data_IF_968760526224
#
_entry.id   IF_968760526224
#
_cell.length_a   1.000
_cell.length_b   1.000
_cell.length_c   1.000
_cell.angle_alpha   90.00
_cell.angle_beta   90.00
_cell.angle_gamma   90.00
#
_symmetry.space_group_name_H-M   'P 1'
#
loop_
_entity.id
_entity.type
_entity.pdbx_description
1 polymer ?
#
# COMPACT_ATOMS: atom_id res chain seq x y z
N UNK A 1 -16.75 7.24 -18.31
CA UNK A 1 -15.24 7.32 -17.83
C UNK A 1 -14.43 8.59 -17.99
N UNK A 2 -13.65 9.07 -17.49
CA UNK A 2 -12.57 9.51 -17.75
C UNK A 2 -11.63 9.50 -18.93
N UNK A 3 -10.61 10.49 -19.26
CA UNK A 3 -9.48 10.30 -20.37
C UNK A 3 -8.59 9.35 -19.63
N UNK A 4 -8.35 8.71 -18.49
CA UNK A 4 -7.62 7.77 -18.05
C UNK A 4 -8.70 6.53 -17.53
N UNK A 5 -9.79 6.44 -18.03
CA UNK A 5 -10.36 5.15 -18.13
C UNK A 5 -10.86 4.91 -16.74
N UNK A 6 -10.92 5.80 -15.74
CA UNK A 6 -11.53 6.29 -14.86
C UNK A 6 -13.24 5.76 -14.62
N UNK A 7 -13.75 5.47 -13.46
CA UNK A 7 -15.35 5.91 -13.67
C UNK A 7 -14.99 7.40 -13.14
N UNK A 8 -16.39 8.14 -14.05
CA UNK A 8 -16.31 9.70 -13.36
C UNK A 8 -17.38 9.34 -12.09
N UNK A 9 -17.24 10.38 -11.10
CA UNK A 9 -17.71 10.19 -9.76
C UNK A 9 -19.49 9.92 -10.11
N UNK A 10 -19.74 10.59 -11.36
CA UNK A 10 -21.53 10.03 -11.14
C UNK A 10 -21.45 8.79 -11.64
N UNK A 11 -20.38 8.32 -12.57
CA UNK A 11 -20.81 6.58 -12.62
C UNK A 11 -20.44 5.80 -11.08
N UNK A 12 -19.40 6.52 -10.66
CA UNK A 12 -18.73 6.04 -9.14
C UNK A 12 -19.96 5.73 -8.07
N UNK A 13 -20.54 6.60 -8.24
CA UNK A 13 -21.90 6.89 -6.79
C UNK A 13 -23.49 6.41 -7.33
N UNK A 14 -22.93 5.94 -8.69
CA UNK A 14 -24.32 5.06 -9.25
C UNK A 14 -25.77 6.17 -9.34
N UNK A 15 -26.87 5.59 -9.64
CA UNK A 15 -28.36 6.82 -9.58
C UNK A 15 -28.13 6.91 -8.05
N UNK A 16 -28.80 8.47 -8.55
CA UNK A 16 -28.71 9.44 -6.65
C UNK A 16 -30.97 9.49 -7.19
N UNK A 17 -31.27 9.41 -5.85
CA UNK A 17 -32.65 9.71 -5.76
C UNK A 17 -33.40 10.68 -5.65
N UNK A 18 -32.51 11.89 -6.20
CA UNK A 18 -32.94 13.67 -6.36
C UNK A 18 -32.09 14.60 -7.36
N UNK A 19 -32.65 15.03 -7.99
CA UNK A 19 -31.31 16.23 -8.37
C UNK A 19 -30.97 16.53 -7.10
N UNK A 20 -31.59 17.61 -6.33
CA UNK A 20 -30.90 18.07 -5.38
C UNK A 20 -30.10 17.25 -4.41
N UNK A 21 -30.20 15.95 -4.25
CA UNK A 21 -29.38 15.07 -3.44
C UNK A 21 -28.08 15.06 -4.69
N UNK A 22 -28.07 14.81 -5.64
CA UNK A 22 -26.94 14.89 -6.61
C UNK A 22 -25.67 16.10 -6.69
N UNK A 23 -26.93 17.37 -6.63
CA UNK A 23 -26.15 19.02 -6.22
C UNK A 23 -25.61 18.50 -5.01
N UNK A 24 -25.97 18.23 -3.73
CA UNK A 24 -25.22 18.29 -2.68
C UNK A 24 -24.12 17.34 -2.78
N UNK A 25 -24.01 16.11 -3.43
CA UNK A 25 -22.96 15.10 -3.71
C UNK A 25 -21.80 15.89 -4.24
N UNK A 26 -21.97 16.80 -5.48
CA UNK A 26 -20.78 16.89 -5.90
C UNK A 26 -20.49 18.20 -5.12
N UNK A 27 -21.34 19.13 -4.28
CA UNK A 27 -21.01 20.17 -3.66
C UNK A 27 -20.05 20.09 -2.25
N UNK A 28 -20.51 19.15 -1.46
CA UNK A 28 -19.89 17.87 -0.80
C UNK A 28 -18.19 17.52 -1.32
N UNK A 29 -18.15 17.38 -2.37
CA UNK A 29 -16.70 16.39 -3.30
C UNK A 29 -16.05 17.42 -3.56
N UNK A 30 -16.46 18.57 -3.98
CA UNK A 30 -15.94 20.03 -4.05
C UNK A 30 -15.20 20.40 -3.01
N UNK A 31 -16.12 20.96 -2.15
CA UNK A 31 -15.33 21.12 -0.54
C UNK A 31 -14.32 20.33 -0.23
N UNK A 32 -14.46 18.95 -0.17
CA UNK A 32 -14.15 18.03 0.07
C UNK A 32 -11.77 18.33 -0.61
N UNK A 33 -12.19 18.33 -1.38
CA UNK A 33 -11.14 18.37 -2.97
C UNK A 33 -10.17 19.56 -2.15
N UNK A 34 -11.04 20.64 -2.46
CA UNK A 34 -10.55 22.12 -2.12
C UNK A 34 -9.80 21.83 -0.74
N UNK A 35 -10.18 21.45 0.76
CA UNK A 35 -9.91 21.87 1.61
C UNK A 35 -8.65 20.71 1.59
N UNK A 36 -8.50 19.26 1.11
CA UNK A 36 -8.08 18.85 1.39
C UNK A 36 -6.80 19.01 0.88
N UNK A 37 -6.69 19.10 -0.40
CA UNK A 37 -5.25 19.75 -1.60
C UNK A 37 -4.52 21.22 -0.47
N UNK A 38 -5.10 21.92 -0.31
CA UNK A 38 -4.76 22.99 0.69
C UNK A 38 -3.82 22.36 1.78
N UNK A 39 -4.77 21.54 2.43
CA UNK A 39 -3.51 21.31 4.07
C UNK A 39 -2.98 19.88 3.47
N UNK A 40 -3.30 19.33 2.98
CA UNK A 40 -2.64 18.12 2.52
C UNK A 40 -0.29 18.61 1.75
N UNK A 41 -1.33 19.63 0.43
CA UNK A 41 0.30 20.58 0.39
C UNK A 41 1.17 21.11 1.10
N UNK A 42 0.14 21.92 1.96
CA UNK A 42 1.03 22.51 2.79
C UNK A 42 2.09 21.66 3.74
N UNK A 43 1.06 20.64 4.38
CA UNK A 43 1.50 19.73 5.15
C UNK A 43 3.15 19.26 5.01
N UNK A 44 2.98 18.60 3.58
CA UNK A 44 3.81 18.05 2.88
C UNK A 44 5.03 18.91 2.36
N UNK A 45 4.88 19.93 2.49
CA UNK A 45 6.19 21.15 2.11
C UNK A 45 6.73 21.74 3.71
N UNK A 46 6.05 21.72 4.76
CA UNK A 46 6.62 22.55 5.54
C UNK A 46 7.92 21.61 6.17
N UNK A 47 8.09 20.01 6.36
CA UNK A 47 9.64 19.87 6.46
C UNK A 47 10.72 20.26 5.78
N UNK A 48 10.51 20.92 4.98
CA UNK A 48 11.66 21.51 3.55
C UNK A 48 11.54 22.66 4.07
N UNK A 49 11.32 23.19 4.61
CA UNK A 49 10.86 24.98 4.96
C UNK A 49 11.28 25.17 6.40
N UNK A 50 11.26 24.65 7.40
CA UNK A 50 11.19 25.09 8.74
C UNK A 50 12.55 24.85 9.52
N UNK A 51 13.15 25.66 9.66
CA UNK A 51 14.25 25.46 10.70
C UNK A 51 14.23 24.20 11.18
N UNK A 52 16.12 23.33 10.93
CA UNK A 52 16.19 22.87 11.92
C UNK A 52 16.11 22.51 13.73
N UNK A 53 16.38 23.69 13.88
CA UNK A 53 16.20 23.62 15.12
C UNK A 53 15.42 25.22 15.98
N UNK A 54 15.25 25.20 16.99
CA UNK A 54 14.46 26.43 17.54
C UNK A 54 13.27 26.52 17.40
N UNK A 55 12.27 27.36 17.90
CA UNK A 55 10.87 27.23 18.14
C UNK A 55 9.68 26.99 17.72
N UNK A 56 10.37 27.16 16.04
CA UNK A 56 9.43 27.05 15.20
C UNK A 56 10.19 25.41 14.18
N UNK A 57 10.73 24.68 14.75
CA UNK A 57 11.36 23.36 14.22
C UNK A 57 10.34 22.22 14.57
N UNK A 58 9.36 22.59 15.36
CA UNK A 58 8.57 21.47 15.70
C UNK A 58 7.09 21.39 15.17
N UNK A 59 6.71 23.03 14.01
CA UNK A 59 5.99 23.09 14.30
C UNK A 59 5.01 21.44 12.93
N UNK A 60 6.29 21.11 12.63
CA UNK A 60 5.38 20.03 11.48
C UNK A 60 5.19 18.21 12.36
N UNK A 61 5.71 18.60 13.90
CA UNK A 61 5.60 17.62 14.69
C UNK A 61 4.46 16.46 14.61
N UNK A 62 3.22 17.91 14.68
CA UNK A 62 2.12 17.01 14.36
C UNK A 62 1.70 15.93 13.09
N UNK A 63 2.33 16.09 12.19
CA UNK A 63 2.46 15.06 10.92
C UNK A 63 2.60 13.53 11.20
N UNK A 64 1.67 13.05 10.71
CA UNK A 64 1.58 11.27 11.01
C UNK A 64 2.40 10.88 10.12
N UNK A 65 3.46 10.18 10.65
CA UNK A 65 4.32 9.21 9.65
C UNK A 65 4.19 7.70 10.46
N UNK A 66 4.34 6.84 9.76
CA UNK A 66 4.81 5.38 9.82
C UNK A 66 6.68 5.10 9.69
N UNK A 67 6.75 4.57 11.13
CA UNK A 67 8.21 4.05 10.96
C UNK A 67 8.10 2.95 11.44
N UNK A 68 8.84 1.86 11.14
CA UNK A 68 9.51 1.35 12.27
C UNK A 68 10.80 0.87 12.26
N UNK A 69 11.27 0.02 13.41
CA UNK A 69 12.75 0.15 14.00
C UNK A 69 12.69 -1.15 13.63
N UNK A 70 13.82 -1.73 12.16
CA UNK A 70 14.22 -2.69 12.12
C UNK A 70 15.33 -3.24 13.43
N UNK A 71 16.40 -1.96 13.00
CA UNK A 71 17.54 -2.55 14.40
C UNK A 71 17.53 -1.08 14.89
N UNK A 72 18.02 -0.75 16.20
CA UNK A 72 18.23 -0.12 17.18
C UNK A 72 19.82 0.80 17.25
N UNK A 73 20.78 0.19 16.85
CA UNK A 73 21.97 -0.30 16.63
C UNK A 73 22.73 -1.07 16.22
N UNK A 74 23.15 -0.63 14.72
CA UNK A 74 23.26 0.93 14.37
C UNK A 74 21.38 1.22 14.03
N UNK A 75 21.09 2.05 14.10
CA UNK A 75 19.91 2.67 13.68
C UNK A 75 18.95 2.76 12.10
N UNK A 76 18.53 1.79 11.81
CA UNK A 76 17.68 1.78 10.46
C UNK A 76 16.08 1.31 11.11
N UNK A 77 15.73 1.95 10.53
CA UNK A 77 14.29 2.87 10.18
C UNK A 77 13.54 2.48 9.00
N UNK A 78 12.59 1.85 8.31
CA UNK A 78 11.42 1.30 7.65
C UNK A 78 10.22 2.51 7.61
N UNK A 79 9.79 2.85 6.78
CA UNK A 79 9.12 3.50 6.51
C UNK A 79 8.35 3.64 5.15
N UNK A 80 6.99 3.73 5.12
CA UNK A 80 6.25 3.95 3.60
C UNK A 80 6.20 5.34 3.33
N UNK A 81 6.85 5.39 1.88
CA UNK A 81 6.56 6.93 1.32
C UNK A 81 5.87 6.63 0.22
N UNK A 82 5.17 8.00 -0.72
CA UNK A 82 4.06 7.76 -1.45
C UNK A 82 3.58 9.13 -1.83
N UNK A 83 2.85 8.87 -2.65
CA UNK A 83 1.94 10.66 -3.22
C UNK A 83 2.87 11.00 -3.71
N UNK A 84 2.29 12.61 -4.09
CA UNK A 84 2.78 13.73 -4.82
C UNK A 84 4.11 14.34 -4.37
N UNK A 85 4.72 14.24 -3.26
CA UNK A 85 6.42 13.97 -2.70
C UNK A 85 6.61 13.05 -1.71
N UNK A 86 6.97 11.97 -2.06
CA UNK A 86 7.22 10.62 -1.38
C UNK A 86 8.32 11.10 -0.30
N UNK A 87 9.35 11.72 -0.48
CA UNK A 87 10.53 12.30 0.88
C UNK A 87 10.09 13.16 1.99
N UNK A 88 8.58 13.31 1.96
CA UNK A 88 8.16 14.37 3.10
C UNK A 88 8.17 13.82 4.45
N UNK A 89 8.06 12.30 4.90
CA UNK A 89 7.76 11.91 6.02
C UNK A 89 9.17 11.50 6.33
N UNK A 90 9.89 11.01 5.45
CA UNK A 90 11.59 10.89 5.85
C UNK A 90 12.53 12.47 5.80
N UNK A 91 12.18 13.55 5.20
CA UNK A 91 12.45 14.56 5.98
C UNK A 91 11.50 15.51 7.38
N UNK A 92 10.78 15.00 7.91
CA UNK A 92 10.31 15.39 9.02
C UNK A 92 10.93 14.37 10.02
N UNK A 93 11.27 13.42 10.07
CA UNK A 93 11.72 12.83 10.85
C UNK A 93 13.37 12.65 11.13
N UNK A 94 13.82 12.36 9.70
CA UNK A 94 15.32 12.37 9.82
C UNK A 94 15.46 13.55 10.28
N UNK A 95 15.10 14.98 10.05
CA UNK A 95 15.60 15.78 11.13
C UNK A 95 16.02 16.29 12.12
N UNK A 96 15.12 15.29 12.93
CA UNK A 96 15.27 15.29 14.69
C UNK A 96 16.75 14.20 15.15
N UNK A 97 16.54 13.42 13.47
CA UNK A 97 17.93 12.11 13.94
C UNK A 97 19.20 13.08 13.61
N UNK A 98 19.66 13.80 12.84
CA UNK A 98 20.27 14.60 11.90
C UNK A 98 21.69 14.10 12.75
N UNK A 99 21.33 14.46 13.80
CA UNK A 99 22.64 13.81 14.45
C UNK A 99 23.48 12.98 14.95
N UNK A 100 22.64 11.76 14.43
CA UNK A 100 22.56 10.40 14.72
C UNK A 100 22.83 9.47 13.33
N UNK A 101 23.40 8.78 13.69
CA UNK A 101 23.93 8.16 12.15
C UNK A 101 22.42 7.06 12.26
N UNK A 102 22.74 6.81 10.79
CA UNK A 102 20.91 6.10 10.47
C UNK A 102 20.91 5.84 9.41
N UNK A 103 20.31 4.86 9.07
CA UNK A 103 19.44 4.42 7.84
C UNK A 103 18.02 4.23 7.51
N UNK A 104 17.03 4.74 6.42
CA UNK A 104 15.98 5.05 5.68
C UNK A 104 15.85 3.82 4.79
N UNK A 105 15.24 2.53 5.12
CA UNK A 105 14.11 1.77 4.15
C UNK A 105 13.40 2.16 3.61
N UNK A 106 12.94 2.96 2.41
CA UNK A 106 11.72 3.87 2.35
C UNK A 106 11.20 2.99 0.99
N UNK A 107 9.85 2.40 2.00
CA UNK A 107 9.21 1.21 0.78
C UNK A 107 8.19 2.20 0.20
N UNK A 108 7.96 2.52 -0.98
CA UNK A 108 6.74 2.95 -2.08
C UNK A 108 5.65 2.01 -1.65
N UNK A 109 4.67 2.69 -1.04
CA UNK A 109 2.96 2.31 -1.12
C UNK A 109 2.46 3.14 -1.92
N UNK A 110 3.06 3.40 -3.23
CA UNK A 110 2.46 3.90 -4.47
C UNK A 110 3.89 4.08 -5.52
N UNK A 111 3.43 3.50 -6.75
CA UNK A 111 4.31 3.84 -8.00
C UNK A 111 5.29 4.93 -7.80
N UNK A 112 6.25 5.15 -7.92
CA UNK A 112 7.01 5.91 -8.33
C UNK A 112 7.42 6.23 -9.94
N UNK A 113 6.65 5.32 -10.73
CA UNK A 113 7.25 5.43 -12.38
C UNK A 113 6.15 6.76 -12.79
N UNK A 114 6.74 8.00 -12.17
CA UNK A 114 5.60 9.19 -12.48
C UNK A 114 7.20 9.77 -12.74
N UNK A 115 7.04 10.52 -14.06
CA UNK A 115 8.64 11.43 -14.11
C UNK A 115 8.49 12.23 -12.83
N UNK A 116 7.24 13.02 -12.95
CA UNK A 116 7.37 14.57 -12.19
C UNK A 116 7.41 14.21 -10.74
N UNK A 117 7.23 13.05 -10.09
CA UNK A 117 7.24 12.65 -9.20
C UNK A 117 8.74 12.11 -8.82
N UNK A 118 9.04 11.51 -9.58
CA UNK A 118 11.15 11.18 -10.14
C UNK A 118 12.27 12.26 -9.87
N UNK A 119 11.40 13.29 -11.04
CA UNK A 119 12.33 14.37 -11.02
C UNK A 119 12.39 15.26 -9.14
N UNK A 120 11.12 15.20 -8.50
CA UNK A 120 10.92 16.14 -7.40
C UNK A 120 11.73 15.25 -6.25
N UNK A 121 12.04 13.67 -6.78
CA UNK A 121 12.73 12.68 -5.30
C UNK A 121 14.27 12.96 -5.72
N UNK A 122 14.69 13.41 -6.63
CA UNK A 122 16.17 13.82 -7.17
C UNK A 122 16.24 15.14 -6.02
N UNK A 123 15.49 16.38 -6.64
CA UNK A 123 15.86 17.43 -5.80
C UNK A 123 16.16 17.50 -3.98
N UNK A 124 14.63 16.03 -3.96
CA UNK A 124 14.53 16.01 -2.16
C UNK A 124 15.40 15.22 -1.89
N UNK A 125 16.59 14.50 -2.46
CA UNK A 125 17.46 13.99 -2.31
C UNK A 125 18.59 14.67 -2.17
N UNK A 126 18.76 15.59 -3.09
CA UNK A 126 19.99 16.47 -3.12
C UNK A 126 19.72 17.77 -1.52
N UNK A 127 18.90 18.10 -1.43
CA UNK A 127 18.78 18.82 -0.23
C UNK A 127 18.65 17.68 1.06
N UNK A 128 18.23 16.63 1.41
CA UNK A 128 18.44 15.79 2.03
C UNK A 128 19.78 15.93 2.58
N UNK A 129 20.92 15.41 1.73
CA UNK A 129 22.01 15.06 1.99
C UNK A 129 22.94 16.04 2.31
N UNK A 130 22.92 17.19 1.81
CA UNK A 130 22.82 18.66 3.25
C UNK A 130 22.98 18.68 4.23
N UNK A 131 21.72 18.33 4.50
CA UNK A 131 20.99 18.34 6.11
C UNK A 131 21.25 17.11 6.70
N UNK A 132 21.49 16.33 6.88
CA UNK A 132 21.54 14.92 7.23
C UNK A 132 22.86 13.97 6.46
N UNK A 133 23.99 14.69 6.54
CA UNK A 133 24.88 13.62 5.57
C UNK A 133 25.23 11.99 6.66
N UNK A 134 24.88 11.77 7.79
CA UNK A 134 25.29 11.00 7.75
C UNK A 134 24.06 10.32 7.96
N UNK A 135 23.11 10.37 7.06
CA UNK A 135 21.75 9.36 6.32
C UNK A 135 21.96 8.61 5.41
N UNK A 136 21.85 7.32 5.55
CA UNK A 136 21.81 6.46 4.45
C UNK A 136 20.41 5.99 4.05
N UNK A 137 20.04 6.85 2.70
CA UNK A 137 18.74 6.29 2.40
C UNK A 137 18.49 5.94 1.45
N UNK A 138 17.55 4.16 1.54
CA UNK A 138 17.75 3.49 0.65
C UNK A 138 16.06 3.38 0.09
N UNK A 139 16.24 3.12 -1.34
CA UNK A 139 14.96 2.81 -1.89
C UNK A 139 14.70 1.48 -1.96
N UNK A 140 13.22 0.66 -2.00
CA UNK A 140 12.97 -0.66 -1.76
C UNK A 140 11.80 -0.83 -2.75
N UNK A 141 12.16 -0.59 -4.37
CA UNK A 141 11.68 -0.51 -5.35
C UNK A 141 10.76 -1.36 -5.23
N UNK A 142 9.71 -1.10 -5.90
CA UNK A 142 8.60 -2.40 -6.62
C UNK A 142 8.76 -3.35 -7.57
N UNK A 143 9.34 -2.53 -8.65
CA UNK A 143 9.77 -2.96 -10.03
C UNK A 143 11.05 -2.66 -10.05
N UNK A 144 11.68 -3.18 -10.56
CA UNK A 144 12.74 -2.86 -11.50
C UNK A 144 13.27 -1.53 -12.73
N UNK A 145 11.95 -0.73 -12.90
CA UNK A 145 11.49 -0.19 -13.51
C UNK A 145 11.75 0.99 -12.26
N UNK A 146 10.99 0.84 -11.12
CA UNK A 146 11.44 1.86 -10.04
C UNK A 146 12.62 2.39 -9.65
N UNK A 147 13.56 1.07 -9.42
CA UNK A 147 14.72 0.84 -8.97
C UNK A 147 16.06 1.72 -9.91
N UNK A 148 15.32 1.60 -11.13
CA UNK A 148 16.39 2.37 -12.46
C UNK A 148 15.87 4.03 -12.82
N UNK A 149 14.46 4.19 -12.26
CA UNK A 149 14.54 5.07 -12.30
C UNK A 149 15.01 6.27 -11.05
N UNK A 150 15.09 5.67 -9.90
CA UNK A 150 15.78 6.37 -9.04
C UNK A 150 17.22 6.49 -8.48
N UNK A 151 18.06 5.44 -8.88
CA UNK A 151 19.24 5.19 -9.64
C UNK A 151 19.36 6.42 -10.33
N UNK A 152 18.66 6.61 -11.83
CA UNK A 152 19.04 7.88 -12.32
C UNK A 152 18.79 9.20 -11.71
N UNK A 153 17.97 9.45 -10.61
CA UNK A 153 17.78 10.94 -10.28
C UNK A 153 19.17 10.83 -8.46
N UNK A 154 20.14 9.90 -8.53
CA UNK A 154 21.23 9.98 -7.49
C UNK A 154 20.70 9.01 -6.23
N UNK A 155 19.53 8.17 -6.18
CA UNK A 155 19.16 7.48 -5.17
C UNK A 155 19.83 6.43 -5.34
N UNK A 156 19.90 5.50 -4.41
CA UNK A 156 20.24 4.12 -3.51
C UNK A 156 19.09 3.13 -3.67
N UNK A 157 18.70 2.87 -4.17
CA UNK A 157 17.96 1.73 -4.74
C UNK A 157 18.22 0.29 -4.95
N UNK A 158 16.86 -0.54 -4.57
CA UNK A 158 17.22 -2.15 -4.63
C UNK A 158 15.99 -2.24 -5.17
N UNK A 159 15.96 -3.50 -5.86
CA UNK A 159 14.92 -4.20 -6.08
C UNK A 159 14.03 -4.91 -5.09
N UNK A 160 13.42 -5.08 -4.43
CA UNK A 160 12.90 -5.41 -3.08
C UNK A 160 11.30 -4.73 -2.99
N UNK A 161 10.45 -5.60 -3.53
CA UNK A 161 8.91 -5.58 -3.35
C UNK A 161 8.00 -5.40 -2.48
N UNK A 162 7.32 -4.43 -1.91
CA UNK A 162 6.43 -4.33 -0.71
C UNK A 162 6.17 -5.85 0.31
N UNK A 163 5.61 -6.55 -0.83
CA UNK A 163 4.53 -7.33 -0.79
C UNK A 163 5.80 -8.61 0.16
N UNK A 164 7.10 -8.88 0.12
CA UNK A 164 7.26 -9.23 0.98
C UNK A 164 7.04 -9.21 2.78
N UNK A 165 6.48 -8.18 2.91
CA UNK A 165 5.86 -8.28 3.96
C UNK A 165 4.58 -8.47 4.40
N UNK A 166 3.77 -9.31 3.35
CA UNK A 166 2.54 -9.70 3.95
C UNK A 166 2.89 -11.29 4.78
N UNK A 167 2.26 -11.13 5.81
CA UNK A 167 2.14 -12.63 6.42
C UNK A 167 1.73 -13.58 6.20
N UNK A 168 2.88 -14.62 6.09
CA UNK A 168 2.44 -16.20 5.44
C UNK A 168 1.60 -17.01 6.61
N UNK A 169 1.69 -16.67 7.80
CA UNK A 169 1.11 -17.22 8.79
C UNK A 169 -0.65 -16.70 9.04
N UNK A 170 -1.00 -15.45 8.98
CA UNK A 170 -2.32 -14.76 8.54
C UNK A 170 -2.84 -15.50 7.40
N UNK A 171 -2.64 -14.89 6.34
CA UNK A 171 -3.06 -15.53 5.24
C UNK A 171 -2.54 -16.87 4.33
N UNK A 172 -3.33 -18.09 4.58
CA UNK A 172 -3.59 -19.48 4.07
C UNK A 172 -4.80 -19.74 3.60
N UNK A 173 -4.59 -21.14 3.21
CA UNK A 173 -5.62 -21.99 2.78
C UNK A 173 -6.59 -22.16 4.37
N UNK A 174 -7.49 -22.67 4.05
CA UNK A 174 -8.62 -22.41 5.39
C UNK A 174 -9.86 -23.89 4.79
N UNK A 175 -9.09 -24.96 5.05
CA UNK A 175 -9.66 -26.35 4.68
C UNK A 175 -11.25 -26.13 5.00
N UNK A 176 -11.95 -26.03 5.78
CA UNK A 176 -12.71 -25.86 6.21
C UNK A 176 -14.03 -24.43 5.37
N UNK A 177 -13.56 -23.73 5.04
CA UNK A 177 -14.11 -22.49 4.43
C UNK A 177 -14.51 -23.33 3.20
N UNK A 178 -15.94 -23.71 2.81
CA UNK A 178 -16.55 -23.25 1.36
C UNK A 178 -16.75 -22.32 0.83
N UNK A 179 -16.32 -22.46 -0.60
CA UNK A 179 -15.98 -21.94 -1.68
C UNK A 179 -17.34 -21.43 -2.03
N UNK A 180 -18.22 -19.92 -2.09
CA UNK A 180 -19.72 -19.66 -1.82
C UNK A 180 -19.44 -18.50 -3.47
N UNK A 181 -18.10 -17.82 -3.60
CA UNK A 181 -18.12 -16.50 -4.56
C UNK A 181 -17.27 -17.54 -6.01
N UNK A 182 -17.81 -16.90 -7.05
CA UNK A 182 -16.71 -17.06 -8.01
C UNK A 182 -15.20 -16.08 -7.73
N UNK A 183 -15.42 -14.97 -7.17
CA UNK A 183 -14.50 -14.06 -7.19
C UNK A 183 -14.65 -13.52 -5.76
N UNK A 184 -13.70 -12.86 -5.06
CA UNK A 184 -13.46 -11.75 -4.41
C UNK A 184 -13.03 -10.36 -4.70
N UNK A 185 -13.01 -8.89 -4.14
CA UNK A 185 -12.64 -7.95 -4.47
C UNK A 185 -12.07 -6.98 -3.90
N UNK A 186 -11.43 -7.06 -3.26
CA UNK A 186 -10.56 -6.25 -2.03
C UNK A 186 -10.22 -5.03 -2.54
N UNK A 187 -10.96 -3.70 -2.04
CA UNK A 187 -10.82 -2.38 -2.57
C UNK A 187 -10.84 -1.36 -1.70
N UNK A 188 -10.22 -0.33 -1.42
CA UNK A 188 -10.30 0.97 -1.39
C UNK A 188 -12.05 1.52 -1.85
N UNK A 189 -12.42 2.43 -1.44
CA UNK A 189 -13.91 3.21 -2.04
C UNK A 189 -12.92 3.85 -2.69
N UNK A 190 -13.15 3.82 -4.14
CA UNK A 190 -12.22 5.23 -5.13
C UNK A 190 -12.50 4.69 -6.52
N UNK A 191 -12.38 5.62 -7.25
CA UNK A 191 -13.00 5.50 -8.70
C UNK A 191 -11.15 4.92 -9.18
N UNK A 192 -10.20 4.84 -8.66
CA UNK A 192 -8.87 3.89 -9.09
C UNK A 192 -9.20 2.71 -9.65
N UNK A 193 -9.82 2.21 -8.18
CA UNK A 193 -9.72 0.73 -8.27
C UNK A 193 -11.17 0.52 -8.78
N UNK A 194 -11.98 0.93 -9.65
CA UNK A 194 -12.69 0.45 -10.93
C UNK A 194 -13.72 -0.82 -10.10
N UNK A 195 -14.36 -0.93 -9.95
CA UNK A 195 -14.93 -1.74 -9.08
C UNK A 195 -16.43 -2.27 -9.89
N UNK A 196 -16.32 -1.28 -10.97
CA UNK A 196 -17.28 -1.68 -11.98
C UNK A 196 -17.19 -2.94 -12.99
N UNK A 197 -15.74 -2.74 -13.47
CA UNK A 197 -14.88 -3.86 -13.81
C UNK A 197 -15.62 -5.45 -13.45
N UNK A 198 -16.02 -5.79 -12.14
CA UNK A 198 -16.55 -6.83 -11.40
C UNK A 198 -17.75 -6.81 -11.80
N UNK A 199 -18.35 -6.23 -12.22
CA UNK A 199 -20.06 -5.85 -11.80
C UNK A 199 -20.78 -7.49 -13.08
N UNK A 200 -20.11 -7.53 -14.09
CA UNK A 200 -20.38 -8.54 -14.67
C UNK A 200 -20.39 -10.12 -13.84
N UNK A 201 -19.46 -10.55 -13.10
CA UNK A 201 -19.75 -11.94 -12.59
C UNK A 201 -20.76 -12.19 -11.54
N UNK A 202 -21.08 -13.12 -12.10
CA UNK A 202 -22.10 -13.49 -11.47
C UNK A 202 -22.24 -13.73 -9.20
N UNK A 203 -21.72 -14.41 -8.81
CA UNK A 203 -21.40 -14.23 -7.92
C UNK A 203 -19.98 -13.37 -6.91
N UNK A 204 -19.99 -12.56 -6.57
CA UNK A 204 -19.14 -11.88 -6.42
C UNK A 204 -19.08 -11.03 -4.79
N UNK A 205 -17.86 -11.52 -3.79
CA UNK A 205 -17.90 -11.02 -2.52
C UNK A 205 -16.96 -9.65 -2.70
N UNK A 206 -17.37 -8.33 -2.39
CA UNK A 206 -16.29 -7.34 -2.06
C UNK A 206 -16.11 -6.85 -0.61
N UNK A 207 -14.69 -6.55 -0.29
CA UNK A 207 -14.25 -6.18 0.77
C UNK A 207 -13.79 -4.70 0.61
N UNK A 208 -14.83 -3.55 0.74
CA UNK A 208 -14.47 -2.39 0.68
C UNK A 208 -14.20 -1.80 1.80
N UNK A 209 -13.64 -0.93 1.66
CA UNK A 209 -12.82 0.58 2.96
C UNK A 209 -12.92 1.62 2.39
N UNK A 210 -13.59 2.60 3.25
CA UNK A 210 -13.52 3.93 3.31
C UNK A 210 -11.79 4.58 4.12
N UNK A 211 -11.17 5.03 3.20
CA UNK A 211 -9.96 5.48 3.71
C UNK A 211 -10.53 7.23 3.89
N UNK A 212 -11.34 7.56 3.42
CA UNK A 212 -11.70 9.14 3.55
C UNK A 212 -11.51 9.91 2.38
N UNK A 213 -11.06 9.09 0.90
CA UNK A 213 -11.01 9.84 -0.49
C UNK A 213 -12.07 10.55 -0.82
N UNK A 214 -12.97 9.78 -0.31
CA UNK A 214 -14.68 10.62 -0.36
C UNK A 214 -15.02 10.76 0.63
N UNK A 215 -15.92 12.06 0.35
CA UNK A 215 -16.95 12.35 1.70
C UNK A 215 -17.88 11.36 2.15
N UNK A 216 -18.18 11.01 3.55
CA UNK A 216 -19.18 10.42 4.14
C UNK A 216 -20.27 9.81 3.27
N UNK A 217 -21.07 10.84 2.59
CA UNK A 217 -22.09 10.99 1.86
C UNK A 217 -21.97 10.39 0.14
N UNK A 218 -20.79 10.01 -0.25
CA UNK A 218 -20.47 9.56 -1.13
C UNK A 218 -20.02 8.50 -1.42
N UNK A 219 -19.28 7.86 -0.14
CA UNK A 219 -19.48 6.72 -0.06
C UNK A 219 -20.38 5.60 0.29
N UNK A 220 -21.10 6.79 1.32
CA UNK A 220 -22.53 5.56 1.50
C UNK A 220 -22.79 5.75 0.02
N UNK A 221 -23.29 6.42 -0.78
CA UNK A 221 -23.65 6.16 -1.99
C UNK A 221 -23.13 5.32 -3.04
N UNK A 222 -22.16 5.14 -2.66
CA UNK A 222 -21.28 4.20 -3.34
C UNK A 222 -21.66 2.85 -2.62
N UNK A 223 -21.26 2.58 -1.27
CA UNK A 223 -21.67 1.26 -0.90
C UNK A 223 -23.44 0.95 -1.44
N UNK A 224 -24.37 1.82 -0.96
CA UNK A 224 -25.50 1.54 -1.39
C UNK A 224 -25.81 0.77 -3.18
N UNK A 225 -24.73 1.30 -3.89
CA UNK A 225 -24.62 0.96 -5.26
C UNK A 225 -23.99 -0.11 -5.42
N UNK A 226 -22.99 -0.65 -4.47
CA UNK A 226 -22.10 -2.08 -4.45
C UNK A 226 -23.83 -3.07 -4.15
N UNK A 227 -24.55 -2.74 -3.05
CA UNK A 227 -25.56 -3.56 -2.78
C UNK A 227 -26.65 -3.62 -3.64
N UNK A 228 -26.76 -2.63 -4.62
CA UNK A 228 -27.85 -2.91 -5.27
C UNK A 228 -27.77 -3.25 -7.00
N UNK A 229 -25.92 -3.75 -7.06
CA UNK A 229 -25.82 -4.42 -8.19
C UNK A 229 -26.48 -5.68 -8.53
N UNK A 230 -26.32 -6.80 -7.54
CA UNK A 230 -26.85 -7.88 -7.92
C UNK A 230 -27.10 -8.37 -6.89
N UNK A 231 -28.18 -8.95 -6.22
CA UNK A 231 -28.99 -10.10 -5.39
C UNK A 231 -27.70 -10.88 -4.86
N UNK A 232 -26.85 -11.58 -5.80
CA UNK A 232 -25.82 -12.74 -5.93
C UNK A 232 -24.49 -11.82 -5.26
N UNK A 233 -24.41 -9.99 -5.26
CA UNK A 233 -23.02 -10.07 -4.55
C UNK A 233 -23.04 -9.56 -3.23
N UNK A 234 -22.09 -9.73 -2.42
CA UNK A 234 -22.13 -9.58 -1.01
C UNK A 234 -21.01 -8.80 -1.03
N UNK A 235 -21.31 -7.56 0.30
CA UNK A 235 -20.23 -6.95 0.94
C UNK A 235 -19.84 -7.51 2.59
N UNK A 236 -18.61 -7.79 2.58
CA UNK A 236 -18.13 -8.66 3.79
C UNK A 236 -17.90 -7.63 5.09
N UNK A 237 -17.48 -6.82 4.92
CA UNK A 237 -17.90 -5.51 5.62
C UNK A 237 -18.86 -5.47 6.24
N UNK A 238 -18.88 -5.32 7.72
CA UNK A 238 -20.07 -4.95 8.99
C UNK A 238 -20.43 -3.30 8.09
N UNK A 239 -21.67 -3.73 8.03
CA UNK A 239 -22.40 -1.69 7.37
C UNK A 239 -22.71 -1.20 8.86
N UNK A 240 -22.20 -0.44 9.35
CA UNK A 240 -22.60 0.34 10.65
C UNK A 240 -22.50 1.93 10.07
N UNK A 241 -24.20 2.35 10.18
CA UNK A 241 -24.73 4.07 9.48
C UNK A 241 -24.23 3.88 8.33
N UNK A 242 -24.22 3.01 7.70
CA UNK A 242 -24.68 2.97 6.22
C UNK A 242 -22.86 2.79 5.51
N UNK A 243 -22.01 2.33 6.33
CA UNK A 243 -20.63 2.66 6.19
C UNK A 243 -19.94 1.19 6.66
N UNK A 244 -18.83 0.67 5.68
CA UNK A 244 -17.98 -0.60 6.23
C UNK A 244 -16.96 -0.07 7.25
N UNK A 245 -17.22 -0.72 8.21
CA UNK A 245 -16.49 -1.03 9.40
C UNK A 245 -15.36 -1.91 8.74
N UNK A 246 -14.03 -1.88 9.97
CA UNK A 246 -13.03 -2.54 8.87
C UNK A 246 -13.69 -3.74 9.43
N UNK A 247 -12.47 -4.60 8.79
CA UNK A 247 -11.79 -6.09 8.82
C UNK A 247 -10.95 -6.28 9.43
N UNK A 248 -10.15 -7.03 10.19
CA UNK A 248 -9.14 -8.03 10.94
C UNK A 248 -8.86 -8.93 9.78
N UNK A 249 -7.48 -8.87 9.83
CA UNK A 249 -6.68 -9.41 9.04
C UNK A 249 -7.28 -11.52 8.73
N UNK A 250 -7.23 -11.70 10.02
CA UNK A 250 -7.96 -13.37 9.78
C UNK A 250 -9.56 -13.33 9.46
N UNK A 251 -10.12 -12.04 9.67
CA UNK A 251 -11.53 -12.18 9.20
C UNK A 251 -11.21 -11.70 7.53
N UNK A 252 -10.31 -11.33 6.93
CA UNK A 252 -10.27 -10.91 5.38
C UNK A 252 -9.93 -12.18 5.02
N UNK A 253 -8.85 -12.89 5.39
CA UNK A 253 -8.44 -14.35 4.97
C UNK A 253 -9.62 -15.52 4.71
N UNK A 254 -10.46 -15.17 5.76
CA UNK A 254 -11.94 -16.06 5.80
C UNK A 254 -12.56 -15.53 4.67
N UNK A 255 -12.75 -14.02 4.78
CA UNK A 255 -13.52 -14.06 3.30
C UNK A 255 -12.87 -14.35 2.21
N UNK A 256 -11.46 -14.21 2.25
CA UNK A 256 -10.47 -14.87 0.97
C UNK A 256 -10.97 -16.52 0.62
N UNK A 257 -11.03 -16.84 1.14
CA UNK A 257 -11.23 -18.52 1.58
C UNK A 257 -12.67 -18.62 0.66
N UNK A 258 -13.84 -17.82 0.54
CA UNK A 258 -14.78 -17.89 0.40
C UNK A 258 -15.39 -17.79 -1.09
N UNK A 259 -14.10 -17.44 -1.89
CA UNK A 259 -13.89 -16.59 -3.03
C UNK A 259 -12.88 -17.92 -3.77
N UNK A 260 -13.27 -18.14 -5.02
CA UNK A 260 -12.81 -18.75 -6.22
C UNK A 260 -11.71 -18.40 -6.57
N UNK A 261 -11.53 -17.11 -6.71
CA UNK A 261 -10.74 -16.18 -7.81
C UNK A 261 -10.35 -14.47 -6.50
N UNK A 262 -9.47 -14.12 -6.76
CA UNK A 262 -9.11 -13.06 -6.09
C UNK A 262 -8.78 -12.01 -7.71
N UNK A 263 -9.28 -10.29 -7.28
CA UNK A 263 -9.70 -9.79 -8.69
C UNK A 263 -8.11 -8.67 -7.98
N UNK A 264 -7.44 -7.99 -8.79
CA UNK A 264 -6.65 -6.92 -9.29
C UNK A 264 -6.97 -5.72 -10.11
N UNK A 265 -7.90 -5.26 -10.03
CA UNK A 265 -9.09 -4.26 -11.22
C UNK A 265 -8.61 -3.05 -11.37
N UNK A 266 -7.12 -2.60 -10.92
CA UNK A 266 -6.93 -0.94 -10.71
C UNK A 266 -5.75 -0.62 -11.64
N UNK A 267 -5.67 0.41 -12.93
CA UNK A 267 -4.48 0.13 -13.51
C UNK A 267 -3.03 1.13 -13.00
N UNK A 268 -3.39 1.41 -11.76
CA UNK A 268 -2.24 1.63 -11.03
C UNK A 268 -2.05 1.82 -9.44
N UNK A 269 -0.92 0.98 -9.13
CA UNK A 269 -0.85 1.08 -7.52
C UNK A 269 0.32 1.38 -7.11
N UNK A 270 1.09 0.64 -5.97
CA UNK A 270 2.61 0.12 -5.55
C UNK A 270 2.00 -1.27 -6.01
N UNK A 271 2.60 -2.43 -5.06
CA UNK A 271 2.71 -3.74 -5.70
C UNK A 271 1.51 -4.62 -5.37
N UNK A 272 0.30 -3.40 -4.48
CA UNK A 272 -0.87 -4.06 -3.88
C UNK A 272 -1.04 -5.31 -3.22
N UNK A 273 -0.64 -4.70 -1.32
CA UNK A 273 -0.99 -5.99 -1.10
C UNK A 273 -2.20 -6.79 -1.26
N UNK A 274 -3.22 -6.73 -1.39
CA UNK A 274 -4.09 -7.70 -1.83
C UNK A 274 -3.94 -8.44 -2.67
N UNK A 275 -2.92 -8.56 -3.89
CA UNK A 275 -2.54 -9.57 -4.61
C UNK A 275 -1.66 -10.72 -4.08
N UNK A 276 -0.88 -10.19 -3.33
CA UNK A 276 -0.21 -11.22 -1.99
C UNK A 276 -0.93 -11.70 -1.04
N UNK A 277 -1.94 -11.31 -0.53
CA UNK A 277 -2.45 -11.44 0.82
C UNK A 277 -3.77 -12.99 0.02
N UNK A 278 -4.35 -12.69 -1.75
CA UNK A 278 -4.35 -13.69 -2.52
C UNK A 278 -3.87 -14.73 -2.68
N UNK A 279 -2.92 -14.84 -3.34
CA UNK A 279 -1.41 -15.86 -3.24
C UNK A 279 -1.23 -16.46 -1.82
N UNK A 280 -1.17 -16.12 -1.13
CA UNK A 280 -0.67 -16.60 0.24
C UNK A 280 -2.08 -18.05 0.72
N UNK A 281 -3.26 -17.11 0.35
CA UNK A 281 -4.42 -17.78 0.79
C UNK A 281 -4.66 -18.81 -0.15
N UNK A 282 -3.93 -18.96 -1.18
CA UNK A 282 -3.81 -20.16 -1.94
C UNK A 282 -4.96 -19.61 -3.48
N UNK A 283 -5.27 -18.44 -3.58
CA UNK A 283 -6.20 -17.55 -4.53
C UNK A 283 -5.68 -17.75 -6.14
N UNK A 284 -6.16 -18.05 -7.20
CA UNK A 284 -5.78 -17.71 -8.48
C UNK A 284 -6.31 -16.48 -8.77
N UNK A 285 -5.49 -15.15 -10.05
CA UNK A 285 -5.43 -13.94 -9.66
C UNK A 285 -6.16 -13.75 -11.56
N UNK A 286 -7.27 -12.52 -11.09
CA UNK A 286 -7.45 -12.34 -12.49
C UNK A 286 -7.18 -10.52 -11.93
N UNK A 287 -6.10 -10.36 -13.13
CA UNK A 287 -5.92 -8.91 -12.55
C UNK A 287 -5.79 -8.56 -14.46
N UNK A 288 -5.93 -7.12 -14.57
CA UNK A 288 -6.02 -6.35 -15.48
C UNK A 288 -4.78 -5.68 -16.08
N UNK A 289 -3.83 -4.90 -16.46
CA UNK A 289 -2.64 -3.88 -16.91
C UNK A 289 -2.41 -3.31 -15.83
N UNK A 290 -1.41 -3.03 -15.64
CA UNK A 290 -1.39 -2.32 -14.21
C UNK A 290 0.48 -1.93 -13.96
N UNK A 291 0.53 -0.60 -13.30
CA UNK A 291 1.82 -0.30 -13.14
C UNK A 291 1.59 -0.46 -11.51
N UNK A 292 3.36 -0.61 -10.84
CA UNK A 292 3.91 -1.03 -9.82
C UNK A 292 3.90 -1.89 -9.03
N UNK A 293 4.10 -2.85 -10.03
CA UNK A 293 4.85 -4.26 -9.43
C UNK A 293 3.91 -5.48 -8.99
N UNK A 294 2.75 -5.25 -9.39
CA UNK A 294 1.93 -6.36 -8.31
C UNK A 294 2.03 -7.81 -9.10
N UNK A 295 2.26 -7.85 -10.25
CA UNK A 295 2.74 -9.14 -11.16
C UNK A 295 4.18 -9.32 -10.91
N UNK A 296 5.01 -9.52 -10.18
CA UNK A 296 6.23 -9.34 -9.82
C UNK A 296 5.59 -11.06 -8.83
N UNK A 297 5.00 -11.47 -8.66
CA UNK A 297 5.11 -12.64 -8.34
C UNK A 297 3.88 -13.63 -8.58
N UNK A 298 3.33 -13.15 -9.56
CA UNK A 298 2.39 -13.90 -11.01
C UNK A 298 2.87 -15.37 -11.19
N UNK A 299 1.97 -15.97 -11.63
CA UNK A 299 2.53 -17.30 -12.60
C UNK A 299 1.37 -17.49 -13.26
N UNK A 300 1.79 -17.21 -14.60
CA UNK A 300 1.15 -17.89 -15.61
C UNK A 300 -0.19 -18.63 -15.55
N UNK A 301 0.17 -19.92 -14.79
CA UNK A 301 -0.37 -21.07 -14.68
C UNK A 301 -2.27 -20.70 -14.11
N UNK A 302 -1.99 -19.57 -12.89
CA UNK A 302 -3.01 -19.28 -11.99
C UNK A 302 -3.15 -17.77 -12.15
N UNK A 303 -2.29 -16.81 -12.68
CA UNK A 303 -2.85 -15.67 -12.71
C UNK A 303 -3.42 -15.08 -14.38
N UNK A 304 -3.86 -14.52 -14.65
CA UNK A 304 -4.49 -14.46 -16.10
C UNK A 304 -4.45 -12.28 -15.90
N UNK A 305 -4.03 -11.75 -17.01
CA UNK A 305 -4.27 -10.76 -17.17
C UNK A 305 -5.06 -10.21 -17.82
N UNK A 306 -6.19 -9.99 -17.80
CA UNK A 306 -7.67 -9.72 -18.46
C UNK A 306 -7.58 -8.26 -19.68
N UNK A 307 -8.33 -7.80 -20.17
CA UNK A 307 -8.47 -6.66 -20.81
C UNK A 307 -9.76 -5.83 -19.68
N UNK A 308 -9.37 -5.16 -19.38
CA UNK A 308 -10.16 -3.68 -18.19
C UNK A 308 -11.27 -3.73 -18.87
N UNK A 309 -11.93 -4.87 -19.15
CA UNK A 309 -13.74 -4.70 -19.84
C UNK A 309 -14.49 -5.92 -19.16
N UNK A 310 -15.77 -5.23 -18.16
CA UNK A 310 -16.63 -6.06 -17.58
C UNK A 310 -16.70 -7.97 -18.43
N UNK A 311 -16.90 -7.76 -19.06
CA UNK A 311 -17.34 -9.53 -20.04
C UNK A 311 -15.75 -10.10 -19.93
N UNK A 312 -14.68 -9.30 -19.98
CA UNK A 312 -13.41 -9.27 -20.33
C UNK A 312 -13.08 -10.42 -18.72
N UNK A 313 -13.19 -9.54 -17.70
CA UNK A 313 -12.97 -9.85 -16.02
C UNK A 313 -13.76 -11.05 -16.16
N UNK A 314 -15.06 -11.52 -16.24
CA UNK A 314 -16.21 -12.32 -16.14
C UNK A 314 -15.43 -13.40 -16.50
N UNK A 315 -14.86 -13.61 -17.93
CA UNK A 315 -14.42 -14.79 -18.91
C UNK A 315 -13.45 -15.53 -17.80
N UNK A 316 -12.62 -14.30 -17.37
CA UNK A 316 -11.18 -14.79 -17.35
C UNK A 316 -11.46 -15.41 -15.81
N UNK A 317 -12.40 -15.04 -15.08
CA UNK A 317 -12.61 -15.35 -13.40
C UNK A 317 -13.85 -17.11 -13.81
N UNK A 318 -14.27 -16.97 -14.62
CA UNK A 318 -14.94 -18.25 -15.43
C UNK A 318 -13.53 -19.37 -15.63
N UNK A 319 -13.16 -18.72 -16.38
CA UNK A 319 -11.58 -19.36 -16.55
C UNK A 319 -10.66 -20.00 -15.52
N UNK A 320 -10.54 -19.50 -14.73
CA UNK A 320 -9.95 -20.06 -13.40
C UNK A 320 -10.23 -20.82 -12.27
N UNK A 321 -12.09 -20.35 -12.23
CA UNK A 321 -12.46 -21.32 -11.62
C UNK A 321 -12.83 -22.06 -11.99
N UNK A 322 -12.84 -22.59 -13.07
CA UNK A 322 -13.18 -23.64 -13.57
C UNK A 322 -12.03 -24.57 -14.13
N UNK A 323 -10.73 -24.29 -13.96
CA UNK A 323 -9.50 -24.69 -13.87
C UNK A 323 -9.40 -25.95 -12.16
N UNK A 324 -10.40 -25.34 -11.39
CA UNK A 324 -10.05 -26.06 -10.02
C UNK A 324 -8.53 -26.33 -9.28
N UNK A 325 -7.78 -25.46 -9.93
CA UNK A 325 -6.43 -25.11 -9.38
C UNK A 325 -6.14 -25.61 -7.54
N UNK A 326 -5.61 -26.20 -7.23
CA UNK A 326 -5.08 -26.33 -5.66
C UNK A 326 -4.90 -25.59 -5.18
N UNK A 327 -5.04 -24.92 -4.03
CA UNK A 327 -4.78 -23.58 -2.85
C UNK A 327 -3.49 -23.85 -2.92
N UNK A 328 -3.39 -25.24 -2.49
CA UNK A 328 -1.95 -25.24 -1.36
C UNK A 328 -0.79 -25.10 -2.87
N UNK A 329 -0.80 -25.62 -4.10
CA UNK A 329 -0.06 -25.67 -5.02
C UNK A 329 -0.33 -23.72 -5.35
N UNK A 330 -1.05 -22.88 -5.36
CA UNK A 330 -0.67 -21.67 -5.84
C UNK A 330 0.23 -21.46 -4.63
N UNK A 331 -0.36 -21.20 -3.18
CA UNK A 331 0.22 -20.94 -2.11
C UNK A 331 1.44 -21.43 -2.02
N UNK A 332 2.23 -22.98 -2.15
CA UNK A 332 3.65 -23.11 -1.76
C UNK A 332 4.66 -22.65 -3.26
N UNK A 333 4.19 -22.66 -4.59
CA UNK A 333 5.09 -21.90 -5.31
C UNK A 333 5.13 -20.66 -5.43
N UNK A 334 4.30 -19.93 -4.55
CA UNK A 334 4.18 -18.44 -4.31
C UNK A 334 5.34 -17.86 -2.76
N UNK A 335 4.86 -18.72 -1.97
CA UNK A 335 6.08 -19.30 -0.64
C UNK A 335 7.45 -19.26 -1.52
N UNK A 336 7.70 -19.79 -2.46
CA UNK A 336 8.95 -20.70 -3.30
C UNK A 336 9.64 -19.08 -3.58
N UNK A 337 8.56 -18.51 -4.36
CA UNK A 337 9.13 -17.12 -4.77
C UNK A 337 9.98 -16.30 -3.82
N UNK A 338 8.71 -15.88 -2.86
CA UNK A 338 8.86 -15.25 -1.26
C UNK A 338 9.83 -15.67 -0.40
N UNK A 339 10.01 -17.07 -0.52
CA UNK A 339 11.27 -17.02 0.48
C UNK A 339 12.95 -16.77 -0.18
N UNK A 340 12.95 -16.92 -1.57
CA UNK A 340 14.15 -16.68 -2.11
C UNK A 340 14.31 -14.80 -1.94
N UNK A 341 13.45 -14.28 -2.44
CA UNK A 341 14.02 -12.70 -1.88
C UNK A 341 13.87 -12.38 -0.44
N UNK A 342 13.06 -12.80 0.43
CA UNK A 342 13.03 -12.77 1.91
C UNK A 342 14.55 -12.76 2.19
N UNK A 343 15.33 -13.77 1.81
CA UNK A 343 17.06 -14.29 2.25
C UNK A 343 17.88 -13.46 1.31
N UNK A 344 17.49 -12.99 0.05
CA UNK A 344 18.00 -11.90 -0.61
C UNK A 344 18.10 -10.46 0.69
N UNK A 345 16.86 -9.85 0.40
CA UNK A 345 17.17 -8.76 1.52
C UNK A 345 17.24 -8.82 2.97
N UNK A 346 17.26 -10.05 3.53
CA UNK A 346 17.88 -10.30 4.68
C UNK A 346 19.33 -10.87 4.65
N UNK A 347 20.05 -10.82 3.63
CA UNK A 347 21.48 -11.09 3.41
C UNK A 347 22.11 -9.19 3.21
N UNK A 348 21.02 -8.63 2.32
CA UNK A 348 21.05 -7.21 1.98
C UNK A 348 21.39 -6.28 3.44
N UNK A 349 20.67 -6.61 4.16
CA UNK A 349 19.89 -5.78 5.83
C UNK A 349 21.62 -6.26 6.59
N UNK A 350 21.96 -7.65 6.33
CA UNK A 350 22.88 -8.32 7.41
C UNK A 350 23.94 -7.39 6.82
N UNK A 351 24.42 -7.21 5.45
CA UNK A 351 25.90 -6.23 4.95
C UNK A 351 25.48 -4.49 5.55
N UNK A 352 24.21 -4.51 5.14
CA UNK A 352 23.82 -3.42 5.35
C UNK A 352 24.22 -2.57 7.10
N UNK A 353 23.99 -3.45 8.11
CA UNK A 353 23.80 -3.80 9.13
C UNK A 353 25.65 -3.50 9.32
N UNK A 354 26.39 -4.55 9.03
CA UNK A 354 28.06 -4.73 9.23
C UNK A 354 28.49 -3.52 8.99
N UNK A 355 28.48 -2.86 7.41
CA UNK A 355 28.97 -1.27 7.16
C UNK A 355 28.35 -0.39 7.92
N UNK A 356 27.33 -0.29 9.23
CA UNK A 356 27.08 0.54 9.62
C UNK A 356 27.25 0.17 11.10
N UNK A 357 28.43 -0.46 11.18
CA UNK A 357 29.14 -0.76 12.41
C UNK A 357 28.74 -2.01 13.86
N UNK A 358 27.75 -2.68 12.79
CA UNK A 358 27.50 -3.79 13.90
C UNK A 358 28.35 -5.23 13.64
N UNK A 359 28.49 -6.08 14.90
CA UNK A 359 29.30 -6.83 14.99
C UNK A 359 28.06 -8.15 15.08
N UNK A 360 26.93 -7.99 15.09
CA UNK A 360 25.60 -9.31 15.44
C UNK A 360 25.98 -9.95 14.15
N UNK A 361 25.76 -11.32 14.33
CA UNK A 361 25.70 -12.31 13.65
C UNK A 361 24.72 -11.63 12.40
N UNK A 362 24.86 -12.26 11.12
CA UNK A 362 23.27 -12.41 9.65
C UNK A 362 22.46 -12.71 10.38
N UNK A 363 21.63 -11.73 9.73
CA UNK A 363 19.93 -12.25 10.36
C UNK A 363 19.79 -13.73 9.85
N UNK A 364 19.87 -14.71 10.22
CA UNK A 364 19.00 -15.60 10.25
C UNK A 364 17.17 -15.89 10.44
N UNK A 365 16.86 -14.90 10.82
CA UNK A 365 15.21 -14.78 10.80
C UNK A 365 14.64 -13.41 10.29
N UNK A 366 13.72 -13.76 9.72
CA UNK A 366 12.97 -12.54 8.94
C UNK A 366 12.78 -11.37 10.06
N UNK A 367 13.37 -10.08 9.95
CA UNK A 367 13.41 -9.22 10.89
C UNK A 367 11.65 -8.06 11.03
N UNK A 368 11.14 -8.84 10.24
CA UNK A 368 9.92 -7.63 9.49
C UNK A 368 8.55 -8.38 10.99
N UNK A 369 7.63 -7.77 11.14
CA UNK A 369 6.75 -8.16 12.01
C UNK A 369 5.24 -8.22 10.79
N UNK A 370 4.69 -8.54 10.92
CA UNK A 370 2.98 -8.45 10.63
C UNK A 370 2.75 -7.19 9.71
N UNK A 371 2.19 -7.13 9.11
CA UNK A 371 1.90 -5.49 7.93
C UNK A 371 1.32 -4.53 9.21
N UNK A 372 0.00 -5.26 10.05
CA UNK A 372 -0.27 -4.46 10.96
C UNK A 372 0.62 -3.93 11.69
N UNK A 373 1.09 -4.40 12.54
CA UNK A 373 2.59 -3.76 13.12
C UNK A 373 3.75 -2.79 12.31
N UNK A 374 3.52 -3.06 11.49
CA UNK A 374 4.73 -2.63 10.42
C UNK A 374 4.23 -1.23 10.27
N UNK A 375 2.85 -0.77 10.27
CA UNK A 375 2.26 0.52 9.83
C UNK A 375 1.62 1.40 10.87
N UNK A 376 2.67 1.23 12.09
CA UNK A 376 1.98 2.16 13.21
C UNK A 376 2.22 3.96 12.54
N UNK A 377 1.38 4.51 12.55
CA UNK A 377 0.95 5.73 12.65
C UNK A 377 0.95 6.85 13.41
N UNK A 378 1.70 8.10 13.06
CA UNK A 378 1.48 8.20 14.89
C UNK A 378 2.06 9.59 14.41
N UNK A 379 1.88 11.03 15.49
CA UNK A 379 2.84 11.96 15.15
C UNK A 379 4.62 11.79 15.23
N UNK A 380 5.34 12.46 14.29
CA UNK A 380 6.54 12.85 13.83
C UNK A 380 7.15 12.75 15.74
N UNK A 381 6.92 14.04 16.20
CA UNK A 381 7.23 14.29 17.48
C UNK A 381 7.42 12.81 18.36
N UNK A 382 6.18 12.38 18.61
CA UNK A 382 5.79 10.73 19.69
C UNK A 382 7.22 9.53 18.96
N UNK A 383 7.13 10.12 17.30
CA UNK A 383 8.53 8.83 17.22
C UNK A 383 9.64 9.15 17.25
N UNK A 384 9.96 10.68 17.29
CA UNK A 384 11.31 11.43 17.57
C UNK A 384 11.06 11.36 19.04
N UNK A 385 10.33 10.98 19.51
CA UNK A 385 10.92 10.59 21.20
C UNK A 385 10.95 9.50 21.88
N UNK A 386 10.41 8.58 21.10
CA UNK A 386 10.73 7.12 21.15
C UNK A 386 12.08 7.26 20.64
N UNK A 387 12.46 7.43 19.71
CA UNK A 387 13.51 6.77 19.23
C UNK A 387 15.10 7.55 20.11
N UNK A 388 14.51 8.62 20.88
CA UNK A 388 15.66 9.38 21.63
C UNK A 388 15.61 8.80 22.63
N UNK A 389 14.56 8.12 23.31
CA UNK A 389 14.60 7.30 24.34
C UNK A 389 15.77 5.67 24.33
N UNK A 390 15.68 5.34 23.01
CA UNK A 390 16.25 4.54 22.29
C UNK A 390 18.05 4.54 22.42
N UNK A 391 18.21 6.01 21.93
CA UNK A 391 19.31 6.45 21.95
C UNK A 391 20.12 5.81 22.96
N UNK A 392 21.59 5.22 22.48
CA UNK A 392 22.81 4.30 23.65
C UNK A 392 23.56 5.52 24.10
N UNK A 393 23.95 5.12 25.16
CA UNK A 393 24.96 6.38 25.88
C UNK A 393 25.94 7.03 24.73
N UNK A 394 26.10 6.35 23.49
CA UNK A 394 27.25 6.61 23.06
C UNK A 394 26.58 7.85 21.88
N UNK A 395 25.49 7.85 21.73
CA UNK A 395 24.44 8.69 21.06
C UNK A 395 24.50 10.06 21.27
N UNK A 396 24.89 10.57 22.40
CA UNK A 396 24.18 11.65 23.37
C UNK A 396 25.74 12.27 23.54
N UNK A 397 27.01 11.49 23.33
CA UNK A 397 28.19 12.52 23.14
C UNK A 397 28.04 13.28 22.52
#
# INVERSE_FOLDING_TARGET
MDKDRHETFEEMIGPVGSPLQRVLLKAARRANRTADKLRLSARKRFPFILPSRGPLSDLDGGIQVSVHVVSRDPLVLYTPVGGPRPFYSVAAIGRRLASRRAAFLLMPSWTLERPAVVEQIGRDLAWYARLCPDHEVIFLCNTEEERRLIAAVGGTAIFSNHNLMISDDVFRPLPDVPVEFDAVYTGRISHTKRHYLAFDIEKLVHIATSIGELPPSSARAFIRRLQAQSPLHRIANPIVEGMTASLSQAEVNRVYNQAAVGLCLSAAEGAMYSSMEYLMAGLPIVSTPSLGGRDVYFDPDYCLIAEPEPAAIRKAVETLRDRRISRQEVRARTLEKVRAQRLELMAYLSALLRRMGSDAPPLSQWPFPPTSALMRWAPVRDHARELAMLASPADRA
#
